data_IF_839928966783
#
_entry.id   IF_839928966783
#
_cell.length_a   1.000
_cell.length_b   1.000
_cell.length_c   1.000
_cell.angle_alpha   90.00
_cell.angle_beta   90.00
_cell.angle_gamma   90.00
#
_symmetry.space_group_name_H-M   'P 1'
#
loop_
_entity.id
_entity.type
_entity.pdbx_description
1 polymer ?
#
# COMPACT_ATOMS: atom_id res chain seq x y z
N UNK A 1 0.81 -22.75 -10.50
CA UNK A 1 2.25 -23.13 -11.31
C UNK A 1 1.79 -22.49 -12.80
N UNK A 2 2.38 -21.48 -13.21
CA UNK A 2 2.01 -20.37 -14.29
C UNK A 2 3.33 -20.45 -15.20
N UNK A 3 3.14 -20.83 -16.47
CA UNK A 3 4.44 -20.84 -17.26
C UNK A 3 4.42 -19.69 -18.00
N UNK A 4 5.72 -19.31 -17.69
CA UNK A 4 6.18 -17.90 -18.80
C UNK A 4 7.23 -18.43 -19.86
N UNK A 5 6.79 -18.20 -20.92
CA UNK A 5 8.47 -18.34 -22.69
C UNK A 5 8.58 -17.01 -22.81
N UNK A 6 9.70 -16.95 -22.45
CA UNK A 6 10.67 -15.86 -22.94
C UNK A 6 11.52 -16.02 -24.15
N UNK A 7 11.22 -15.72 -25.05
CA UNK A 7 11.62 -15.56 -26.71
C UNK A 7 12.86 -15.02 -26.75
N UNK A 8 13.87 -14.77 -27.64
CA UNK A 8 14.81 -13.91 -28.31
C UNK A 8 15.85 -13.70 -27.04
N UNK A 9 16.05 -14.25 -26.19
CA UNK A 9 16.74 -14.16 -24.89
C UNK A 9 17.86 -13.27 -25.39
N UNK A 10 18.69 -12.62 -25.18
CA UNK A 10 20.32 -12.10 -25.64
C UNK A 10 20.94 -13.35 -25.15
N UNK A 11 21.70 -14.35 -25.99
CA UNK A 11 22.69 -15.15 -25.64
C UNK A 11 23.88 -15.02 -24.05
N UNK A 12 24.23 -13.70 -24.26
CA UNK A 12 25.09 -13.39 -23.31
C UNK A 12 24.26 -13.49 -21.71
N UNK A 13 23.27 -12.64 -21.61
CA UNK A 13 22.40 -12.98 -20.68
C UNK A 13 22.07 -14.41 -20.39
N UNK A 14 21.51 -15.64 -21.10
CA UNK A 14 21.49 -16.76 -21.05
C UNK A 14 22.13 -17.38 -20.20
N UNK A 15 23.80 -16.84 -20.95
CA UNK A 15 24.89 -17.52 -20.03
C UNK A 15 25.43 -17.41 -19.12
N UNK A 16 25.33 -16.02 -18.94
CA UNK A 16 25.38 -14.96 -17.18
C UNK A 16 24.27 -15.75 -16.29
N UNK A 17 22.93 -15.84 -16.87
CA UNK A 17 21.67 -16.51 -15.89
C UNK A 17 22.48 -18.36 -15.46
N UNK A 18 22.87 -18.96 -16.13
CA UNK A 18 23.36 -20.02 -16.08
C UNK A 18 24.22 -20.72 -15.10
N UNK A 19 25.45 -19.49 -15.56
CA UNK A 19 26.79 -19.54 -14.30
C UNK A 19 25.83 -18.83 -13.07
N UNK A 20 25.24 -17.91 -12.94
CA UNK A 20 24.62 -17.66 -11.54
C UNK A 20 23.96 -18.97 -10.84
N UNK A 21 23.33 -19.64 -11.75
CA UNK A 21 22.43 -21.13 -11.08
C UNK A 21 23.36 -21.66 -10.55
N UNK A 22 24.48 -22.26 -11.55
CA UNK A 22 25.33 -22.93 -11.26
C UNK A 22 26.53 -22.82 -10.15
N UNK A 23 26.65 -21.49 -10.08
CA UNK A 23 27.13 -20.87 -8.69
C UNK A 23 26.83 -20.62 -7.18
N UNK A 24 25.37 -20.62 -7.39
CA UNK A 24 24.05 -21.16 -6.45
C UNK A 24 23.34 -22.47 -6.14
N UNK A 25 24.21 -23.38 -7.12
CA UNK A 25 23.51 -24.74 -6.47
C UNK A 25 22.23 -24.45 -6.90
N UNK A 26 21.50 -24.07 -8.16
CA UNK A 26 20.29 -24.22 -8.07
C UNK A 26 19.93 -24.93 -9.88
N UNK A 27 18.64 -24.74 -10.09
CA UNK A 27 18.31 -24.98 -11.41
C UNK A 27 18.16 -23.21 -12.02
N UNK A 28 18.20 -23.45 -13.39
CA UNK A 28 18.12 -22.03 -14.19
C UNK A 28 16.99 -21.48 -13.83
N UNK A 29 15.83 -22.32 -13.67
CA UNK A 29 14.27 -22.20 -13.89
C UNK A 29 13.91 -21.35 -12.33
N UNK A 30 14.82 -21.90 -11.16
CA UNK A 30 14.97 -21.72 -9.80
C UNK A 30 15.08 -20.25 -9.71
N UNK A 31 16.37 -20.09 -10.25
CA UNK A 31 17.03 -18.48 -10.36
C UNK A 31 16.47 -17.65 -11.27
N UNK A 32 15.82 -18.04 -12.14
CA UNK A 32 14.88 -17.20 -13.27
C UNK A 32 13.69 -16.42 -12.17
N UNK A 33 12.93 -17.47 -11.23
CA UNK A 33 11.95 -17.48 -10.36
C UNK A 33 12.41 -17.01 -9.16
N UNK A 34 13.45 -16.71 -8.61
CA UNK A 34 14.32 -15.84 -7.57
C UNK A 34 14.23 -14.86 -8.10
N UNK A 35 15.01 -14.70 -9.57
CA UNK A 35 15.12 -12.97 -9.31
C UNK A 35 13.79 -12.34 -10.29
N UNK A 36 12.85 -12.89 -10.55
CA UNK A 36 11.63 -12.31 -11.21
C UNK A 36 10.60 -12.21 -9.40
N UNK A 37 10.82 -12.73 -8.93
CA UNK A 37 10.36 -12.37 -7.22
C UNK A 37 10.97 -10.97 -6.70
N UNK A 38 12.47 -11.36 -6.85
CA UNK A 38 13.03 -10.17 -6.11
C UNK A 38 12.63 -8.77 -6.40
N UNK A 39 12.73 -8.88 -8.26
CA UNK A 39 12.19 -7.82 -8.51
C UNK A 39 11.06 -6.81 -8.85
N UNK A 40 9.81 -7.84 -8.61
CA UNK A 40 8.65 -7.24 -8.54
C UNK A 40 8.28 -7.04 -6.84
N UNK A 41 9.18 -7.10 -5.84
CA UNK A 41 8.89 -6.48 -4.64
C UNK A 41 8.87 -5.33 -4.30
N UNK A 42 8.16 -4.61 -4.26
CA UNK A 42 8.00 -3.72 -3.96
C UNK A 42 9.38 -2.93 -2.89
N UNK A 43 10.19 -1.40 -3.77
CA UNK A 43 10.59 -1.18 -3.20
C UNK A 43 10.72 -0.66 -1.51
N UNK A 44 9.60 -0.32 -1.04
CA UNK A 44 9.04 -0.01 0.20
C UNK A 44 7.79 -1.25 0.33
N UNK A 45 7.54 -1.88 1.36
CA UNK A 45 6.43 -2.57 2.12
C UNK A 45 5.24 -1.24 1.71
N UNK A 46 4.90 -2.16 0.79
CA UNK A 46 3.05 -1.19 0.33
C UNK A 46 2.29 -1.56 1.86
N UNK A 47 2.38 -1.23 3.07
CA UNK A 47 1.54 -1.43 3.94
C UNK A 47 0.33 -2.41 3.38
N UNK A 48 0.14 -3.50 3.42
CA UNK A 48 -1.00 -4.11 2.91
C UNK A 48 -2.01 -4.08 4.11
N UNK A 49 -2.23 -3.21 5.50
CA UNK A 49 -2.62 -2.60 6.40
C UNK A 49 -3.49 -1.39 5.69
N UNK A 50 -4.86 -2.02 5.72
CA UNK A 50 -6.03 -0.62 4.73
C UNK A 50 -6.01 0.25 5.70
N UNK A 51 -5.93 1.80 4.87
CA UNK A 51 -6.41 2.85 5.98
C UNK A 51 -7.14 2.77 7.31
N UNK A 52 -8.19 2.31 7.31
CA UNK A 52 -8.41 1.63 8.54
C UNK A 52 -7.90 1.15 9.62
N UNK A 53 -7.41 0.31 9.06
CA UNK A 53 -5.99 -0.91 10.25
C UNK A 53 -5.21 0.22 10.99
N UNK A 54 -4.46 1.11 9.62
CA UNK A 54 -3.34 1.95 10.29
C UNK A 54 -4.01 3.12 11.07
N UNK A 55 -5.37 3.41 10.75
CA UNK A 55 -5.86 4.55 11.65
C UNK A 55 -5.99 4.29 13.10
N UNK A 56 -6.89 2.86 13.23
CA UNK A 56 -6.60 1.94 14.52
C UNK A 56 -5.35 1.90 15.11
N UNK A 57 -4.56 1.36 14.61
CA UNK A 57 -2.73 1.06 14.79
C UNK A 57 -2.56 2.71 15.56
N UNK A 58 -2.72 3.85 14.66
CA UNK A 58 -2.57 4.88 15.55
C UNK A 58 -3.26 5.74 16.72
N UNK A 59 -4.51 5.56 16.58
CA UNK A 59 -4.96 5.53 18.17
C UNK A 59 -4.55 5.01 19.06
N UNK A 60 -4.77 3.78 19.06
CA UNK A 60 -4.12 2.58 19.55
C UNK A 60 -2.49 3.17 20.67
N UNK A 61 -2.02 3.60 19.27
CA UNK A 61 -0.75 4.00 19.84
C UNK A 61 -0.60 5.39 20.72
N UNK A 62 -1.65 6.17 20.21
CA UNK A 62 -1.88 7.71 21.08
C UNK A 62 -2.41 7.35 22.30
N UNK A 63 -3.06 5.92 22.40
CA UNK A 63 -4.04 6.04 24.10
C UNK A 63 -5.97 6.65 23.36
N UNK A 64 -5.35 6.65 22.36
CA UNK A 64 -7.47 7.54 22.24
C UNK A 64 -8.08 6.36 22.03
N UNK A 65 -9.27 6.88 22.93
CA UNK A 65 -10.48 5.77 23.43
C UNK A 65 -11.76 6.22 22.80
N UNK A 66 -12.56 5.05 22.72
CA UNK A 66 -14.04 5.56 21.96
C UNK A 66 -14.49 7.31 23.04
N UNK A 67 -14.58 7.26 24.32
CA UNK A 67 -14.46 8.96 24.86
C UNK A 67 -13.80 9.96 24.13
N UNK A 68 -12.71 10.10 23.77
CA UNK A 68 -12.03 10.55 23.10
C UNK A 68 -12.70 11.16 21.83
N UNK A 69 -12.74 10.22 20.96
CA UNK A 69 -13.95 10.62 19.81
C UNK A 69 -14.97 11.13 20.25
N UNK A 70 -15.70 10.85 21.19
CA UNK A 70 -17.12 11.49 21.35
C UNK A 70 -16.79 12.48 22.06
N UNK A 71 -16.18 12.99 22.58
CA UNK A 71 -15.70 14.45 23.19
C UNK A 71 -15.68 15.23 22.22
N UNK A 72 -14.35 14.41 20.98
CA UNK A 72 -14.28 15.59 19.62
C UNK A 72 -15.86 15.95 19.34
N UNK A 73 -16.88 14.78 18.71
CA UNK A 73 -18.09 14.45 18.20
C UNK A 73 -18.63 15.61 19.22
N UNK A 74 -18.86 15.63 20.21
CA UNK A 74 -19.51 16.57 20.95
C UNK A 74 -19.43 18.33 20.86
N UNK A 75 -17.98 18.03 20.77
CA UNK A 75 -17.18 19.15 20.82
C UNK A 75 -17.77 19.90 19.22
N UNK A 76 -17.43 19.38 18.19
CA UNK A 76 -17.70 19.65 16.58
C UNK A 76 -18.98 19.86 16.58
N UNK A 77 -20.32 19.36 17.32
CA UNK A 77 -21.97 19.66 17.24
C UNK A 77 -22.50 20.68 18.21
N UNK A 78 -21.20 21.47 19.51
CA UNK A 78 -21.48 22.25 19.93
C UNK A 78 -21.47 23.70 19.25
N UNK A 79 -19.86 23.28 18.51
CA UNK A 79 -19.79 24.46 17.41
C UNK A 79 -20.66 24.35 16.03
N UNK A 80 -20.61 23.85 15.87
CA UNK A 80 -21.64 23.46 14.57
C UNK A 80 -23.36 23.59 14.89
N UNK A 81 -23.59 24.00 16.35
CA UNK A 81 -25.04 24.28 16.46
C UNK A 81 -24.80 25.63 16.76
N UNK A 82 -24.13 26.29 16.87
CA UNK A 82 -24.34 27.99 17.07
C UNK A 82 -23.57 28.31 15.53
N UNK A 83 -23.36 27.41 14.52
CA UNK A 83 -23.30 27.91 12.65
C UNK A 83 -24.49 27.50 12.39
N UNK A 84 -25.50 28.66 11.81
CA UNK A 84 -26.71 28.79 11.02
C UNK A 84 -26.49 27.47 10.59
N UNK A 85 -27.32 26.35 10.15
CA UNK A 85 -27.40 25.18 9.49
C UNK A 85 -28.26 25.62 8.32
N UNK A 86 -28.76 26.88 7.60
CA UNK A 86 -29.19 27.30 6.67
C UNK A 86 -28.22 27.36 5.73
N UNK A 87 -28.17 26.74 4.73
CA UNK A 87 -27.34 26.74 3.59
C UNK A 87 -26.94 28.28 2.97
N UNK A 88 -25.99 28.33 2.58
CA UNK A 88 -25.65 29.83 2.40
C UNK A 88 -26.42 29.97 1.20
N UNK A 89 -27.34 31.44 1.26
CA UNK A 89 -28.17 31.88 0.30
C UNK A 89 -27.27 31.49 -0.71
N UNK A 90 -27.20 30.89 -1.93
CA UNK A 90 -26.96 30.76 -3.12
C UNK A 90 -27.48 32.32 -4.10
N UNK A 91 -26.88 32.96 -4.20
CA UNK A 91 -27.37 34.35 -4.52
C UNK A 91 -27.98 33.99 -5.73
N UNK A 92 -29.26 34.22 -6.37
CA UNK A 92 -29.40 34.57 -7.16
C UNK A 92 -28.92 36.01 -7.92
N UNK A 93 -27.35 35.65 -8.73
CA UNK A 93 -27.00 36.63 -9.49
C UNK A 93 -27.88 36.38 -10.36
N UNK A 94 -28.92 37.37 -11.26
CA UNK A 94 -29.31 37.68 -12.29
C UNK A 94 -29.48 39.22 -12.45
#
# INVERSE_FOLDING_TARGET
MTDILIRNVDPNVRARLKSRAAERGTSLSAEINAILADAVLPAQPVSSTGVGTWLAGLAAAADLTALDFAAVETAWATERGAADDRPPPFGDER
#
